data_IF_503626946837
#
_entry.id   IF_503626946837
#
_cell.length_a   1.000
_cell.length_b   1.000
_cell.length_c   1.000
_cell.angle_alpha   90.00
_cell.angle_beta   90.00
_cell.angle_gamma   90.00
#
_symmetry.space_group_name_H-M   'P 1'
#
loop_
_entity.id
_entity.type
_entity.pdbx_description
1 polymer ?
#
# COMPACT_ATOMS: atom_id res chain seq x y z
N UNK A 1 8.75 -8.25 19.40
CA UNK A 1 7.46 -7.98 19.00
C UNK A 1 6.65 -7.97 20.04
N UNK A 2 5.65 -6.99 20.97
CA UNK A 2 4.69 -7.01 21.78
C UNK A 2 4.07 -8.20 21.81
N UNK A 3 4.10 -9.30 22.98
CA UNK A 3 2.71 -10.20 22.93
C UNK A 3 1.68 -9.77 23.30
N UNK A 4 1.52 -8.80 23.47
CA UNK A 4 0.31 -8.32 23.51
C UNK A 4 -0.73 -8.00 22.18
N UNK A 5 0.04 -7.36 21.13
CA UNK A 5 -0.34 -7.48 19.82
C UNK A 5 -0.99 -8.64 18.94
N UNK A 6 0.40 -9.78 19.16
CA UNK A 6 -0.26 -11.22 19.04
C UNK A 6 -1.35 -11.77 19.39
N UNK A 7 -1.60 -11.58 20.79
CA UNK A 7 -2.52 -11.74 21.48
C UNK A 7 -4.29 -10.84 21.16
N UNK A 8 -4.08 -10.12 20.72
CA UNK A 8 -4.96 -9.26 20.15
C UNK A 8 -5.61 -9.53 18.61
N UNK A 9 -4.86 -9.74 18.42
CA UNK A 9 -4.92 -9.63 16.69
C UNK A 9 -5.51 -11.48 16.61
N UNK A 10 -4.84 -12.44 17.31
CA UNK A 10 -6.05 -14.02 17.78
C UNK A 10 -6.87 -13.53 18.48
N UNK A 11 -7.17 -13.19 19.39
CA UNK A 11 -8.97 -12.45 19.51
C UNK A 11 -10.23 -11.98 18.57
N UNK A 12 -9.13 -10.95 17.71
CA UNK A 12 -10.23 -10.45 16.56
C UNK A 12 -10.15 -11.08 15.46
N UNK A 13 -9.60 -12.58 15.61
CA UNK A 13 -9.33 -13.15 14.21
C UNK A 13 -8.39 -12.90 13.11
N UNK A 14 -7.65 -11.99 13.67
CA UNK A 14 -6.44 -11.12 12.28
C UNK A 14 -5.33 -12.21 12.16
N UNK A 15 -5.25 -12.56 11.08
CA UNK A 15 -4.24 -13.39 10.60
C UNK A 15 -3.08 -11.89 10.17
N UNK A 16 -1.73 -12.07 10.77
CA UNK A 16 -1.01 -11.30 11.18
C UNK A 16 0.53 -11.63 10.08
N UNK A 17 0.03 -10.88 8.87
CA UNK A 17 1.18 -11.27 8.09
C UNK A 17 2.78 -10.32 8.45
N UNK A 18 4.24 -11.11 8.39
CA UNK A 18 4.73 -10.07 8.70
C UNK A 18 6.22 -10.38 7.41
N UNK A 19 6.08 -8.69 7.04
CA UNK A 19 7.14 -8.16 5.69
C UNK A 19 8.43 -8.84 6.13
N UNK A 20 9.35 -9.19 5.02
CA UNK A 20 10.97 -9.40 5.43
C UNK A 20 11.52 -8.58 5.71
N UNK A 21 12.26 -8.54 6.63
CA UNK A 21 13.17 -7.59 7.18
C UNK A 21 14.53 -6.75 6.13
N UNK A 22 13.98 -4.85 6.28
CA UNK A 22 14.45 -4.30 5.68
C UNK A 22 14.71 -4.30 4.52
N UNK A 23 13.14 -4.65 4.12
CA UNK A 23 12.99 -4.90 2.59
C UNK A 23 11.25 -3.90 2.57
N UNK A 24 11.46 -2.70 2.47
CA UNK A 24 10.45 -1.49 2.07
C UNK A 24 9.44 -1.65 1.23
N UNK A 25 9.87 -2.39 0.12
CA UNK A 25 9.44 -2.86 -1.37
C UNK A 25 8.12 -3.73 -0.99
N UNK A 26 7.95 -4.63 0.10
CA UNK A 26 7.34 -5.80 0.29
C UNK A 26 5.93 -4.88 0.94
N UNK A 27 6.11 -3.73 1.56
CA UNK A 27 5.04 -2.92 2.04
C UNK A 27 4.70 -1.34 1.15
N UNK A 28 5.38 -1.62 -0.01
CA UNK A 28 5.68 -0.15 -0.95
C UNK A 28 4.13 0.33 -1.24
N UNK A 29 2.76 -0.55 -1.05
CA UNK A 29 1.72 0.41 -1.34
C UNK A 29 1.49 1.34 -0.35
N UNK A 30 1.92 0.89 1.19
CA UNK A 30 1.11 1.56 2.37
C UNK A 30 2.53 2.53 2.22
N UNK A 31 3.86 2.63 2.17
CA UNK A 31 4.70 3.48 1.77
C UNK A 31 4.46 4.70 0.94
N UNK A 32 3.99 4.45 0.02
CA UNK A 32 3.47 5.00 -1.28
C UNK A 32 2.53 6.03 -0.47
N UNK A 33 1.81 5.67 0.00
CA UNK A 33 0.43 6.81 0.57
C UNK A 33 1.07 7.41 1.81
N UNK A 34 1.92 6.51 2.82
CA UNK A 34 2.54 7.35 3.42
C UNK A 34 3.15 8.74 2.82
N UNK A 35 3.63 8.99 2.15
CA UNK A 35 4.54 9.52 1.59
C UNK A 35 3.90 10.92 0.86
N UNK A 36 2.60 10.29 0.31
CA UNK A 36 1.71 11.29 0.02
C UNK A 36 1.34 11.97 1.14
N UNK A 37 0.61 11.74 2.27
CA UNK A 37 0.00 12.18 3.47
C UNK A 37 1.19 12.60 4.25
N UNK A 38 2.46 12.70 4.37
CA UNK A 38 3.72 13.38 4.53
C UNK A 38 3.66 14.60 3.68
N UNK A 39 3.86 13.94 2.42
CA UNK A 39 3.66 15.73 1.43
C UNK A 39 2.56 16.36 1.63
N UNK A 40 1.28 16.16 1.85
CA UNK A 40 0.48 17.13 2.25
C UNK A 40 0.23 17.72 3.29
N UNK A 41 1.02 16.55 4.34
CA UNK A 41 1.05 17.67 6.01
C UNK A 41 2.01 19.14 5.56
N UNK A 42 2.99 18.58 5.31
CA UNK A 42 4.54 19.52 5.29
C UNK A 42 3.89 20.51 3.99
N UNK A 43 2.79 20.75 3.36
CA UNK A 43 2.48 21.93 2.90
C UNK A 43 1.38 22.69 3.33
N UNK A 44 0.67 22.01 4.30
CA UNK A 44 -0.38 22.59 5.55
C UNK A 44 0.30 23.18 6.80
N UNK A 45 0.86 22.50 7.35
CA UNK A 45 1.58 22.24 9.09
C UNK A 45 2.05 24.08 8.63
N UNK A 46 2.62 24.60 9.79
CA UNK A 46 2.66 25.82 10.26
C UNK A 46 4.68 25.29 10.44
N UNK A 47 5.14 26.67 10.52
CA UNK A 47 7.05 27.20 10.69
C UNK A 47 7.16 25.93 11.73
N UNK A 48 6.63 25.33 12.92
CA UNK A 48 7.03 24.69 14.22
C UNK A 48 6.75 23.52 14.05
N UNK A 49 5.86 22.97 12.99
CA UNK A 49 5.20 21.50 12.59
C UNK A 49 4.27 21.06 14.06
N UNK A 50 3.57 22.00 14.76
CA UNK A 50 2.84 22.26 15.41
C UNK A 50 1.62 22.10 15.75
N UNK A 51 0.75 21.78 14.64
CA UNK A 51 -0.71 21.75 13.87
C UNK A 51 -1.29 20.83 13.20
N UNK A 52 0.25 19.84 13.07
CA UNK A 52 0.02 18.74 11.42
C UNK A 52 -1.31 17.84 12.01
N UNK A 53 -1.91 18.20 13.14
CA UNK A 53 -2.94 16.92 13.54
C UNK A 53 -4.36 17.57 13.31
N UNK A 54 -4.59 19.06 13.39
CA UNK A 54 -5.64 19.37 12.84
C UNK A 54 -6.12 19.47 11.45
N UNK A 55 -4.81 19.18 10.85
CA UNK A 55 -4.94 19.20 9.15
C UNK A 55 -5.31 17.95 8.97
N UNK A 56 -4.83 16.95 9.84
CA UNK A 56 -5.38 15.61 9.34
C UNK A 56 -6.32 14.60 8.96
N UNK A 57 -7.30 15.40 9.13
CA UNK A 57 -8.91 14.84 9.05
C UNK A 57 -9.02 15.71 7.57
N UNK A 58 -8.72 16.50 7.58
CA UNK A 58 -9.06 17.17 5.82
C UNK A 58 -8.20 16.43 5.04
N UNK A 59 -7.21 16.33 5.31
CA UNK A 59 -5.86 15.51 4.29
C UNK A 59 -6.14 14.06 4.34
N UNK A 60 -6.54 13.41 4.93
CA UNK A 60 -7.52 12.06 4.93
C UNK A 60 -8.88 12.40 4.45
N UNK A 61 -9.56 13.02 3.97
CA UNK A 61 -10.96 13.31 2.98
C UNK A 61 -9.96 13.64 2.42
N UNK A 62 -9.27 14.53 1.84
CA UNK A 62 -8.63 15.01 0.21
C UNK A 62 -7.88 13.38 -0.20
N UNK A 63 -7.46 12.66 0.36
CA UNK A 63 -6.85 11.59 -0.26
C UNK A 63 -7.67 10.65 -0.60
N UNK A 64 -9.02 10.30 0.19
CA UNK A 64 -9.89 9.09 0.05
C UNK A 64 -10.93 9.84 -1.02
N UNK A 65 -10.76 10.66 -1.40
CA UNK A 65 -11.79 10.99 -2.44
C UNK A 65 -11.28 11.55 -3.71
N UNK A 66 -10.03 11.85 -3.62
CA UNK A 66 -9.37 11.56 -4.61
C UNK A 66 -8.67 10.73 -5.58
N UNK A 67 -9.16 10.67 -6.93
CA UNK A 67 -9.05 9.72 -7.92
C UNK A 67 -7.54 9.32 -7.52
N UNK A 68 -7.06 8.01 -7.62
CA UNK A 68 -5.85 7.27 -7.45
C UNK A 68 -5.23 6.97 -8.67
N UNK A 69 -4.45 6.96 -9.40
CA UNK A 69 -3.62 6.57 -10.78
C UNK A 69 -3.42 5.13 -10.74
N UNK A 70 -3.17 4.56 -9.56
CA UNK A 70 -2.89 3.14 -10.17
C UNK A 70 -4.69 2.27 -9.83
N UNK A 71 -5.92 2.52 -9.68
CA UNK A 71 -6.91 2.16 -9.14
C UNK A 71 -7.69 2.94 -10.03
N UNK A 72 -7.41 4.11 -10.46
CA UNK A 72 -8.45 5.15 -11.83
C UNK A 72 -9.63 5.27 -11.03
N UNK A 73 -9.97 5.47 -9.92
CA UNK A 73 -11.45 5.82 -9.16
C UNK A 73 -10.16 6.37 -7.19
N UNK A 74 -11.44 6.85 -6.66
CA UNK A 74 -11.27 7.16 -5.55
C UNK A 74 -11.37 5.80 -4.28
N UNK A 75 -10.49 6.05 -3.46
CA UNK A 75 -11.42 4.68 -2.17
C UNK A 75 -12.16 4.80 -1.81
N UNK A 76 -12.50 6.00 -1.49
CA UNK A 76 -14.09 6.44 -1.01
C UNK A 76 -14.78 5.59 -2.01
N UNK A 77 -14.92 5.97 -3.47
CA UNK A 77 -16.15 5.51 -4.22
C UNK A 77 -16.15 4.02 -4.11
N UNK A 78 -14.36 3.30 -4.48
CA UNK A 78 -14.59 1.23 -3.97
C UNK A 78 -15.02 1.34 -2.87
N UNK A 79 -15.14 1.84 -1.87
CA UNK A 79 -15.11 1.44 -0.36
C UNK A 79 -16.74 1.89 -0.20
N UNK A 80 -17.42 2.75 -0.05
CA UNK A 80 -18.62 3.12 0.03
C UNK A 80 -19.63 2.92 -1.00
N UNK A 81 -18.97 2.96 -2.30
CA UNK A 81 -19.46 2.31 -3.68
C UNK A 81 -20.19 3.34 -4.24
N UNK A 82 -20.44 4.28 -3.36
CA UNK A 82 -21.01 5.96 -4.05
C UNK A 82 -19.75 7.03 -3.80
N UNK A 83 -20.38 8.19 -5.10
CA UNK A 83 -19.40 9.15 -4.92
C UNK A 83 -19.25 9.85 -3.39
N UNK A 84 -18.16 10.34 -2.86
CA UNK A 84 -18.17 11.49 -1.92
C UNK A 84 -19.20 12.40 -2.35
N UNK A 85 -19.73 12.99 -1.11
CA UNK A 85 -20.62 14.57 -1.28
C UNK A 85 -19.87 15.43 -0.77
N UNK A 86 -19.58 15.93 -1.39
CA UNK A 86 -19.12 17.55 -0.96
C UNK A 86 -19.21 18.73 -0.69
N UNK A 87 -19.02 19.67 0.55
CA UNK A 87 -20.02 20.59 0.33
C UNK A 87 -19.76 21.53 -0.41
N UNK A 88 -19.51 21.72 -2.00
CA UNK A 88 -19.70 22.32 -3.15
C UNK A 88 -20.43 21.53 -4.23
N UNK A 89 -20.60 20.46 -4.14
CA UNK A 89 -21.52 19.34 -4.86
C UNK A 89 -23.24 20.36 -5.17
N UNK A 90 -23.30 20.54 -6.61
CA UNK A 90 -24.57 20.78 -6.57
C UNK A 90 -25.29 19.56 -6.40
N UNK A 91 -26.56 19.61 -5.49
CA UNK A 91 -27.67 18.31 -5.68
C UNK A 91 -28.12 17.97 -6.93
N UNK A 92 -27.82 16.88 -7.14
CA UNK A 92 -28.38 16.02 -8.30
C UNK A 92 -29.57 16.35 -8.11
N UNK A 93 -29.94 16.63 -8.54
CA UNK A 93 -31.56 16.40 -8.63
C UNK A 93 -32.37 14.96 -8.11
N UNK A 94 -33.65 14.77 -6.93
CA UNK A 94 -34.27 13.87 -6.57
C UNK A 94 -34.09 13.03 -8.07
N UNK A 95 -33.74 11.73 -8.49
CA UNK A 95 -33.68 11.03 -9.95
C UNK A 95 -35.35 10.42 -8.86
N UNK A 96 -36.70 10.54 -9.13
CA UNK A 96 -37.49 10.17 -8.98
C UNK A 96 -37.44 8.32 -9.62
N UNK A 97 -36.98 7.74 -8.85
CA UNK A 97 -36.62 6.32 -9.16
C UNK A 97 -37.79 5.27 -9.02
N UNK A 98 -38.56 5.31 -10.34
CA UNK A 98 -40.04 4.80 -10.35
C UNK A 98 -40.32 3.50 -9.71
N UNK A 99 -38.99 2.53 -9.26
CA UNK A 99 -38.97 1.14 -8.23
C UNK A 99 -37.66 1.04 -7.78
N UNK A 100 -38.14 0.74 -6.26
CA UNK A 100 -36.29 0.32 -5.68
C UNK A 100 -35.64 -0.87 -6.86
N UNK A 101 -35.61 -1.57 -7.72
CA UNK A 101 -35.48 -2.75 -8.41
C UNK A 101 -34.37 -1.61 -9.34
N UNK A 102 -34.69 -0.93 -9.99
CA UNK A 102 -33.99 0.07 -11.42
C UNK A 102 -32.84 0.41 -10.61
N UNK A 103 -32.66 1.29 -9.23
CA UNK A 103 -31.99 1.38 -8.15
C UNK A 103 -30.61 0.60 -8.16
N UNK A 104 -31.29 -0.76 -7.30
CA UNK A 104 -30.21 -1.60 -7.12
C UNK A 104 -29.91 -1.97 -8.51
N UNK A 105 -30.22 -2.97 -9.60
CA UNK A 105 -29.82 -2.86 -11.01
C UNK A 105 -28.43 -2.10 -11.02
N UNK A 106 -28.66 -0.32 -11.49
CA UNK A 106 -27.80 0.33 -11.30
C UNK A 106 -26.58 0.13 -10.41
N UNK A 107 -27.17 0.21 -8.80
CA UNK A 107 -25.52 0.08 -8.04
C UNK A 107 -24.97 -1.21 -8.56
N UNK A 108 -25.22 -2.21 -9.10
CA UNK A 108 -25.05 -3.52 -8.84
C UNK A 108 -23.94 -3.10 -10.36
N UNK A 109 -24.62 -2.92 -11.33
CA UNK A 109 -23.53 -2.29 -13.04
C UNK A 109 -22.52 -1.64 -12.40
N UNK A 110 -23.09 -0.83 -11.93
CA UNK A 110 -21.65 0.51 -11.20
C UNK A 110 -20.77 -0.47 -10.52
N UNK A 111 -20.85 -1.02 -10.00
CA UNK A 111 -19.95 -1.98 -9.02
C UNK A 111 -19.08 -2.56 -9.54
N UNK A 112 -19.86 -3.59 -10.53
CA UNK A 112 -19.26 -4.46 -11.48
C UNK A 112 -18.26 -3.91 -12.10
N UNK A 113 -18.56 -2.56 -12.89
CA UNK A 113 -17.99 -1.89 -13.80
C UNK A 113 -16.30 -1.30 -13.01
N UNK A 114 -16.77 -0.94 -11.55
CA UNK A 114 -16.10 -0.28 -10.79
C UNK A 114 -14.83 -0.98 -10.44
N UNK A 115 -15.19 -2.33 -9.86
CA UNK A 115 -14.45 -3.20 -9.41
C UNK A 115 -13.69 -3.54 -10.85
N UNK A 116 -14.35 -4.17 -12.15
CA UNK A 116 -13.75 -4.60 -13.32
C UNK A 116 -12.35 -3.44 -13.33
N UNK A 117 -12.95 -2.00 -13.69
CA UNK A 117 -11.61 -1.11 -14.04
C UNK A 117 -10.74 -0.89 -12.94
N UNK A 118 -11.19 -1.28 -11.87
CA UNK A 118 -9.86 -0.72 -10.75
C UNK A 118 -9.00 -2.44 -10.67
N UNK A 119 -9.33 -3.46 -10.83
CA UNK A 119 -8.47 -5.19 -11.06
C UNK A 119 -7.71 -4.34 -11.95
N UNK A 120 -8.26 -4.28 -13.60
CA UNK A 120 -7.67 -4.40 -14.51
C UNK A 120 -6.71 -2.99 -14.54
N UNK A 121 -7.09 -2.22 -14.09
CA UNK A 121 -6.13 -0.74 -13.98
C UNK A 121 -4.54 -1.26 -12.75
N UNK A 122 -4.95 -1.87 -11.54
CA UNK A 122 -3.97 -2.03 -10.41
C UNK A 122 -2.98 -3.41 -11.21
N UNK A 123 -3.59 -4.59 -12.31
CA UNK A 123 -2.98 -5.22 -12.82
C UNK A 123 -1.94 -4.52 -13.87
N UNK A 124 -2.34 -3.22 -14.87
CA UNK A 124 -1.58 -2.92 -15.51
C UNK A 124 -0.53 -2.54 -14.68
N UNK A 125 -0.63 -1.81 -14.13
CA UNK A 125 0.53 -0.79 -12.83
C UNK A 125 1.47 -1.89 -12.65
N UNK A 126 1.01 -2.60 -11.80
CA UNK A 126 2.25 -4.25 -11.47
C UNK A 126 2.55 -4.18 -12.62
N UNK A 127 2.53 -4.71 -13.64
CA UNK A 127 2.46 -4.60 -15.10
C UNK A 127 4.38 -4.32 -15.60
N UNK A 128 4.11 -2.82 -15.27
CA UNK A 128 4.72 -1.70 -15.84
C UNK A 128 5.97 -1.79 -14.22
N UNK A 129 5.15 -1.88 -13.28
CA UNK A 129 6.35 -1.70 -12.47
C UNK A 129 7.13 -2.88 -11.83
N UNK A 130 6.82 -3.99 -12.61
CA UNK A 130 7.72 -5.28 -12.95
C UNK A 130 8.21 -5.37 -14.02
N UNK A 131 8.01 -4.89 -14.88
CA UNK A 131 9.06 -4.85 -16.17
C UNK A 131 10.00 -3.16 -15.96
N UNK A 132 9.71 -2.54 -15.22
CA UNK A 132 10.78 -1.65 -15.35
C UNK A 132 11.41 -2.34 -13.54
N UNK A 133 10.98 -3.05 -12.99
CA UNK A 133 11.90 -3.21 -12.05
C UNK A 133 12.78 -4.60 -12.24
N UNK A 134 12.40 -5.42 -13.54
CA UNK A 134 13.19 -6.41 -13.76
C UNK A 134 14.17 -5.69 -14.85
N UNK A 135 13.78 -4.71 -15.44
CA UNK A 135 15.02 -4.07 -16.36
C UNK A 135 16.38 -3.49 -15.90
N UNK A 136 17.38 -3.76 -16.39
CA UNK A 136 18.52 -4.12 -16.21
C UNK A 136 19.30 -4.69 -15.11
N UNK A 137 17.87 -5.58 -14.13
CA UNK A 137 18.98 -6.85 -13.28
C UNK A 137 19.24 -8.34 -13.71
N UNK A 138 20.03 -8.43 -13.17
CA UNK A 138 20.02 -10.21 -13.33
C UNK A 138 19.50 -11.03 -12.85
N UNK A 139 18.86 -11.95 -12.59
CA UNK A 139 18.15 -12.75 -12.06
C UNK A 139 19.24 -13.50 -10.54
N UNK A 140 18.84 -13.47 -9.55
CA UNK A 140 20.12 -13.85 -8.41
C UNK A 140 18.94 -15.29 -8.35
N UNK A 141 19.53 -16.48 -8.92
CA UNK A 141 19.20 -18.02 -8.60
C UNK A 141 20.05 -18.18 -7.63
N UNK A 142 19.62 -18.86 -5.89
CA UNK A 142 20.74 -19.41 -5.25
C UNK A 142 20.38 -20.54 -5.25
N UNK A 143 21.19 -21.77 -4.55
CA UNK A 143 20.78 -23.00 -4.53
C UNK A 143 20.32 -23.33 -2.94
N UNK A 144 19.34 -24.20 -2.87
CA UNK A 144 19.24 -24.78 -1.16
C UNK A 144 20.77 -25.64 -0.97
N UNK A 145 21.52 -24.84 -0.14
CA UNK A 145 23.17 -25.79 0.66
C UNK A 145 24.17 -24.32 0.23
N UNK A 146 23.53 -23.56 -0.75
CA UNK A 146 24.74 -22.32 -0.70
C UNK A 146 25.30 -21.67 0.07
N UNK A 147 26.48 -21.53 -0.02
CA UNK A 147 26.83 -20.20 0.88
C UNK A 147 26.83 -19.00 0.24
N UNK A 148 26.48 -18.10 1.17
CA UNK A 148 25.59 -16.53 1.10
C UNK A 148 26.08 -15.47 2.35
N UNK A 149 26.27 -14.47 2.10
CA UNK A 149 27.05 -13.39 3.03
C UNK A 149 25.91 -12.29 2.96
N UNK A 150 25.08 -11.98 4.49
CA UNK A 150 24.14 -11.35 4.58
C UNK A 150 24.56 -9.76 4.49
N UNK A 151 24.03 -8.94 3.96
CA UNK A 151 24.30 -7.29 4.29
C UNK A 151 23.66 -6.91 5.38
N UNK A 152 24.75 -6.29 6.21
CA UNK A 152 24.33 -5.53 7.12
C UNK A 152 24.21 -4.39 7.12
N UNK A 153 22.74 -4.22 7.37
CA UNK A 153 21.54 -2.85 7.45
C UNK A 153 21.60 -2.13 8.10
N UNK A 154 21.85 -2.28 9.64
CA UNK A 154 22.30 -1.58 11.11
C UNK A 154 22.98 -2.37 11.80
N UNK A 155 23.89 -1.94 11.88
CA UNK A 155 24.68 -2.09 13.52
C UNK A 155 25.20 -0.66 13.72
N UNK A 156 24.59 -0.31 14.86
CA UNK A 156 25.18 0.78 15.80
C UNK A 156 26.44 1.20 15.78
N UNK A 157 27.46 0.61 15.35
CA UNK A 157 28.63 0.86 15.00
C UNK A 157 29.32 0.55 13.49
N UNK A 158 28.49 0.62 12.77
CA UNK A 158 28.91 0.77 11.04
C UNK A 158 29.60 2.27 10.90
N UNK A 159 30.68 1.73 10.76
CA UNK A 159 32.04 3.03 10.22
C UNK A 159 32.03 3.40 9.13
N UNK A 160 32.53 3.90 8.51
CA UNK A 160 32.56 4.20 6.87
C UNK A 160 33.50 3.10 6.31
N UNK A 161 34.26 2.47 7.13
CA UNK A 161 35.12 1.55 6.25
C UNK A 161 34.80 0.17 7.04
N UNK A 162 33.50 -0.12 7.74
CA UNK A 162 33.08 -1.38 8.27
C UNK A 162 32.90 -2.20 7.01
N UNK A 163 32.77 -3.74 7.30
CA UNK A 163 32.73 -4.66 6.31
C UNK A 163 31.14 -4.68 6.22
N UNK A 164 30.14 -4.59 4.49
CA UNK A 164 28.77 -4.21 4.21
C UNK A 164 28.37 -5.75 4.65
N UNK A 165 29.22 -6.84 4.71
CA UNK A 165 28.46 -7.81 4.47
C UNK A 165 29.18 -9.10 5.67
N UNK A 166 28.57 -9.92 6.20
CA UNK A 166 28.97 -10.49 7.31
C UNK A 166 28.31 -11.98 7.19
N UNK A 167 29.24 -13.02 8.19
CA UNK A 167 28.65 -14.53 8.22
C UNK A 167 28.52 -15.12 6.65
N UNK A 168 28.71 -16.46 6.91
CA UNK A 168 28.55 -17.95 5.96
C UNK A 168 27.38 -18.33 6.40
N UNK A 169 26.38 -17.73 5.68
CA UNK A 169 24.67 -18.50 5.88
C UNK A 169 24.46 -19.40 5.05
N UNK A 170 24.14 -20.47 5.01
CA UNK A 170 23.29 -21.41 4.19
C UNK A 170 21.62 -21.01 3.47
N UNK A 171 21.30 -21.43 2.33
CA UNK A 171 20.07 -21.13 1.94
C UNK A 171 19.74 -22.37 2.18
N UNK A 172 19.03 -22.65 3.44
CA UNK A 172 17.77 -24.08 3.91
C UNK A 172 16.81 -24.30 2.71
N UNK A 173 15.86 -22.95 2.11
CA UNK A 173 14.77 -23.14 1.66
C UNK A 173 14.55 -21.92 0.70
N UNK A 174 14.01 -21.38 -0.77
CA UNK A 174 13.63 -21.22 -1.30
C UNK A 174 11.59 -20.54 -1.30
N UNK A 175 11.34 -19.58 -0.75
CA UNK A 175 10.29 -19.32 -0.37
C UNK A 175 9.37 -18.73 -1.81
N UNK A 176 10.01 -17.76 -2.38
CA UNK A 176 9.72 -17.31 -3.60
C UNK A 176 10.81 -16.94 -4.26
N UNK A 177 10.18 -16.56 -5.51
CA UNK A 177 11.01 -16.14 -6.50
C UNK A 177 12.59 -14.98 -5.91
N UNK A 178 12.53 -14.36 -5.19
CA UNK A 178 13.56 -13.20 -4.52
C UNK A 178 13.86 -14.03 -3.29
N UNK A 179 12.65 -14.54 -2.47
CA UNK A 179 12.72 -14.80 -1.25
C UNK A 179 13.36 -15.93 -0.97
N UNK A 180 13.99 -16.06 0.01
CA UNK A 180 15.46 -17.25 0.60
C UNK A 180 15.47 -17.07 2.00
N UNK A 181 15.26 -18.65 2.48
CA UNK A 181 15.93 -18.47 4.29
C UNK A 181 16.87 -19.70 4.29
#
# INVERSE_FOLDING_TARGET
MAKLFEVVASRCGVHHIKATTYDPQTNGLTERMNATIASSIGAYVNQQQSDWDEFLPFITFAYNTSRQESTKMAPFTLMFRRDPTLPFDIPKGIVALSAVNDYYLQLRRFLDQAKSTARYSVKQQQDIYRTRFDTGRRDMILQVGQKVFLKQMMAKNLRKFSPKFYGSFEVMKQEGRLNYV
#
